data_IF_562372829930
#
_entry.id   IF_562372829930
#
_cell.length_a   1.000
_cell.length_b   1.000
_cell.length_c   1.000
_cell.angle_alpha   90.00
_cell.angle_beta   90.00
_cell.angle_gamma   90.00
#
_symmetry.space_group_name_H-M   'P 1'
#
loop_
_entity.id
_entity.type
_entity.pdbx_description
1 polymer ?
#
# COMPACT_ATOMS: atom_id res chain seq x y z
N UNK A 1 2.06 -28.61 1.83
CA UNK A 1 1.55 -27.58 3.13
C UNK A 1 2.04 -26.64 3.03
N UNK A 2 1.61 -25.63 2.87
CA UNK A 2 1.98 -24.34 3.15
C UNK A 2 2.17 -23.99 4.72
N UNK A 3 3.27 -23.07 5.07
CA UNK A 3 2.95 -22.91 6.53
C UNK A 3 2.27 -21.73 6.98
N UNK A 4 0.99 -21.41 6.13
CA UNK A 4 -0.17 -20.44 6.30
C UNK A 4 -1.05 -21.54 6.88
N UNK A 5 -0.97 -22.94 6.64
CA UNK A 5 -1.89 -23.75 7.04
C UNK A 5 -1.66 -24.65 8.21
N UNK A 6 -0.38 -23.89 8.90
CA UNK A 6 -0.17 -24.12 10.88
C UNK A 6 -0.94 -23.48 11.42
N UNK A 7 -1.18 -22.43 10.77
CA UNK A 7 -2.07 -20.35 11.73
C UNK A 7 -3.60 -21.12 11.01
N UNK A 8 -4.44 -21.69 11.83
CA UNK A 8 -5.82 -21.57 11.09
C UNK A 8 -6.56 -19.86 11.10
N UNK A 9 -6.02 -19.02 10.70
CA UNK A 9 -6.63 -17.83 10.20
C UNK A 9 -7.74 -17.80 10.41
N UNK A 10 -8.83 -18.76 10.15
CA UNK A 10 -10.57 -19.09 10.21
C UNK A 10 -10.43 -18.48 11.67
N UNK A 11 -9.79 -18.71 12.96
CA UNK A 11 -9.90 -18.79 14.21
C UNK A 11 -9.48 -17.79 14.92
N UNK A 12 -8.82 -16.98 14.06
CA UNK A 12 -8.51 -15.72 14.35
C UNK A 12 -9.83 -14.66 14.68
N UNK A 13 -9.57 -13.87 16.05
CA UNK A 13 -10.61 -12.69 15.36
C UNK A 13 -10.00 -11.95 14.33
N UNK A 14 -10.97 -10.30 14.55
CA UNK A 14 -10.09 -9.42 13.67
C UNK A 14 -9.13 -8.56 13.79
N UNK A 15 -8.97 -7.95 15.17
CA UNK A 15 -8.37 -8.00 15.66
C UNK A 15 -6.87 -8.54 15.82
N UNK A 16 -6.62 -9.95 15.90
CA UNK A 16 -5.96 -10.78 16.10
C UNK A 16 -4.67 -10.99 14.62
N UNK A 17 -5.91 -11.08 13.80
CA UNK A 17 -5.83 -11.04 12.25
C UNK A 17 -4.86 -10.05 11.86
N UNK A 18 -5.29 -8.42 12.28
CA UNK A 18 -4.73 -7.12 11.86
C UNK A 18 -3.21 -6.95 12.66
N UNK A 19 -3.22 -7.79 13.64
CA UNK A 19 -1.51 -7.84 14.41
C UNK A 19 -0.75 -8.55 13.92
N UNK A 20 -1.56 -9.68 13.45
CA UNK A 20 -0.70 -10.59 12.58
C UNK A 20 -0.25 -9.93 11.32
N UNK A 21 -1.06 -9.37 10.58
CA UNK A 21 -0.79 -9.19 9.16
C UNK A 21 0.60 -7.91 9.84
N UNK A 22 0.53 -7.26 10.95
CA UNK A 22 1.13 -6.18 11.13
C UNK A 22 3.03 -6.94 11.48
N UNK A 23 2.65 -7.64 12.60
CA UNK A 23 3.77 -8.97 12.76
C UNK A 23 4.61 -9.05 11.34
N UNK A 24 3.64 -9.76 10.37
CA UNK A 24 3.93 -10.36 9.19
C UNK A 24 4.71 -9.36 8.49
N UNK A 25 3.80 -8.16 8.59
CA UNK A 25 4.89 -7.28 7.56
C UNK A 25 6.08 -6.87 8.17
N UNK A 26 6.40 -6.68 9.86
CA UNK A 26 7.64 -6.47 10.28
C UNK A 26 8.71 -7.18 9.97
N UNK A 27 7.90 -7.99 9.76
CA UNK A 27 9.20 -9.42 9.57
C UNK A 27 9.84 -9.55 8.31
N UNK A 28 9.47 -8.77 7.50
CA UNK A 28 9.87 -8.47 6.03
C UNK A 28 11.05 -7.29 5.99
N UNK A 29 12.42 -7.85 5.28
CA UNK A 29 13.54 -7.45 4.68
C UNK A 29 13.05 -6.68 3.70
N UNK A 30 13.81 -5.31 3.45
CA UNK A 30 13.50 -5.01 2.09
C UNK A 30 14.15 -5.99 1.27
N UNK A 31 15.22 -6.75 1.27
CA UNK A 31 15.83 -7.97 0.14
C UNK A 31 14.39 -8.80 0.00
N UNK A 32 13.84 -9.20 0.67
CA UNK A 32 12.75 -10.05 0.70
C UNK A 32 11.50 -9.88 -0.18
N UNK A 33 11.48 -8.29 -0.67
CA UNK A 33 10.64 -8.33 -1.49
C UNK A 33 11.18 -6.84 -2.52
N UNK A 34 12.06 -7.58 -3.23
CA UNK A 34 12.62 -6.17 -4.02
C UNK A 34 11.86 -5.39 -5.07
N UNK A 35 11.68 -4.61 -4.77
CA UNK A 35 11.09 -3.53 -5.83
C UNK A 35 11.74 -3.35 -7.45
N UNK A 36 10.50 -4.33 -8.40
CA UNK A 36 10.50 -4.79 -9.34
C UNK A 36 10.77 -3.58 -10.44
N UNK A 37 11.71 -3.37 -11.55
CA UNK A 37 12.48 -2.24 -12.10
C UNK A 37 11.57 -1.65 -12.77
N UNK A 38 10.51 -2.20 -13.09
CA UNK A 38 9.26 -1.35 -13.74
C UNK A 38 8.83 -0.37 -12.94
N UNK A 39 8.86 -0.60 -11.74
CA UNK A 39 8.21 0.55 -10.62
C UNK A 39 9.22 1.66 -10.26
N UNK A 40 10.43 1.51 -10.34
CA UNK A 40 11.42 2.37 -10.53
C UNK A 40 11.19 2.67 -11.78
N UNK A 41 11.76 2.55 -12.57
CA UNK A 41 11.32 3.37 -14.09
C UNK A 41 9.95 4.36 -13.89
N UNK A 42 8.43 3.88 -14.26
CA UNK A 42 7.63 5.01 -13.34
C UNK A 42 7.50 6.05 -12.51
N UNK A 43 8.77 5.59 -11.63
CA UNK A 43 8.77 6.76 -10.42
C UNK A 43 9.24 7.61 -10.95
N UNK A 44 10.28 7.45 -12.03
CA UNK A 44 11.53 7.92 -12.52
C UNK A 44 10.75 8.90 -13.56
N UNK A 45 9.72 8.34 -14.21
CA UNK A 45 9.19 8.69 -15.30
C UNK A 45 8.01 9.89 -14.92
N UNK A 46 7.29 9.92 -13.72
CA UNK A 46 6.90 10.65 -13.08
C UNK A 46 7.63 11.90 -12.50
N UNK A 47 8.76 11.77 -11.68
CA UNK A 47 9.32 12.41 -11.18
C UNK A 47 9.66 13.57 -12.22
N UNK A 48 10.42 13.13 -13.55
CA UNK A 48 10.34 14.12 -15.01
C UNK A 48 9.33 15.24 -14.93
N UNK A 49 7.88 14.54 -14.29
CA UNK A 49 7.10 15.53 -14.97
C UNK A 49 6.36 16.37 -13.56
N UNK A 50 6.79 16.25 -12.41
CA UNK A 50 6.50 16.19 -11.04
C UNK A 50 5.88 18.01 -11.27
N UNK A 51 6.49 18.56 -11.20
CA UNK A 51 6.32 20.00 -10.75
C UNK A 51 5.74 20.62 -11.75
N UNK A 52 5.44 19.96 -13.06
CA UNK A 52 3.98 20.44 -14.18
C UNK A 52 2.66 19.98 -13.73
N UNK A 53 2.94 18.61 -13.61
CA UNK A 53 1.64 17.83 -13.03
C UNK A 53 1.10 18.03 -11.24
N UNK A 54 2.08 18.88 -10.59
CA UNK A 54 1.49 19.90 -9.04
C UNK A 54 0.75 20.74 -9.61
N UNK A 55 1.66 21.40 -10.22
CA UNK A 55 0.48 22.40 -10.60
C UNK A 55 -1.01 22.65 -10.73
N UNK A 56 -1.38 21.26 -11.09
CA UNK A 56 -2.64 20.31 -11.39
C UNK A 56 -3.30 19.84 -10.41
N UNK A 57 -2.56 19.84 -9.05
CA UNK A 57 -2.87 19.20 -7.70
C UNK A 57 -3.93 19.93 -7.46
N UNK A 58 -5.06 18.63 -6.42
CA UNK A 58 -5.88 19.36 -5.69
C UNK A 58 -5.50 19.38 -4.70
N UNK A 59 -5.98 20.00 -3.31
CA UNK A 59 -5.95 19.87 -1.71
C UNK A 59 -6.52 18.28 -1.63
N UNK A 60 -6.19 17.60 -0.60
CA UNK A 60 -6.89 16.26 0.30
C UNK A 60 -8.59 16.75 0.37
N UNK A 61 -8.30 17.98 0.80
CA UNK A 61 -10.13 18.40 1.28
C UNK A 61 -11.17 18.29 0.25
N UNK A 62 -10.36 19.35 -0.83
CA UNK A 62 -11.18 19.21 -2.36
C UNK A 62 -11.66 18.00 -2.67
N UNK A 63 -10.61 16.70 -2.77
CA UNK A 63 -10.67 15.35 -3.37
C UNK A 63 -11.75 14.26 -2.45
N UNK A 64 -11.48 14.98 -1.16
CA UNK A 64 -12.30 14.36 -0.03
C UNK A 64 -14.01 14.68 -0.04
N UNK A 65 -13.94 16.04 0.12
CA UNK A 65 -15.43 16.65 -0.67
C UNK A 65 -16.04 16.37 -1.74
N UNK A 66 -15.43 16.20 -2.70
CA UNK A 66 -16.12 15.88 -4.16
C UNK A 66 -16.23 13.71 -3.83
N UNK A 67 -15.71 13.26 -3.18
CA UNK A 67 -15.65 11.76 -3.01
C UNK A 67 -17.61 10.99 -1.91
N UNK A 68 -17.51 12.23 -1.26
CA UNK A 68 -18.26 12.47 0.09
C UNK A 68 -19.84 12.98 -0.70
N UNK A 69 -19.41 13.83 -2.01
CA UNK A 69 -20.79 14.23 -2.76
C UNK A 69 -21.37 13.10 -3.74
N UNK A 70 -20.17 12.20 -4.21
CA UNK A 70 -20.76 11.39 -5.00
C UNK A 70 -21.06 9.84 -4.39
N UNK A 71 -20.98 9.77 -3.25
CA UNK A 71 -21.65 8.42 -2.27
C UNK A 71 -22.72 8.56 -1.65
#
# INVERSE_FOLDING_TARGET
MNALSKIAISDLTVEERLELIEALWDSLEEKDVPVPAWHMAELERRMQTFEQDKARSVSWDVIRAELERDL
#
